data_IF_657630603218
#
_entry.id   IF_657630603218
#
_cell.length_a   1.000
_cell.length_b   1.000
_cell.length_c   1.000
_cell.angle_alpha   90.00
_cell.angle_beta   90.00
_cell.angle_gamma   90.00
#
_symmetry.space_group_name_H-M   'P 1'
#
loop_
_entity.id
_entity.type
_entity.pdbx_description
1 polymer ?
#
# COMPACT_ATOMS: atom_id res chain seq x y z
N UNK A 1 40.57 10.84 -0.09
CA UNK A 1 39.99 10.47 0.47
C UNK A 1 40.37 8.41 0.21
N UNK A 2 40.02 8.28 1.59
CA UNK A 2 40.77 6.70 2.40
C UNK A 2 40.04 6.00 1.69
N UNK A 3 41.09 4.83 0.84
CA UNK A 3 40.55 3.65 0.30
C UNK A 3 39.23 3.29 1.36
N UNK A 4 39.35 2.57 2.36
CA UNK A 4 38.28 1.99 3.10
C UNK A 4 37.07 2.96 2.72
N UNK A 5 37.16 4.32 2.82
CA UNK A 5 35.56 5.43 3.10
C UNK A 5 35.19 4.61 1.25
N UNK A 6 36.10 4.82 0.30
CA UNK A 6 35.63 4.28 -1.18
C UNK A 6 34.84 2.54 -1.38
N UNK A 7 35.46 1.97 -0.40
CA UNK A 7 34.90 0.42 -0.47
C UNK A 7 33.30 0.46 -0.32
N UNK A 8 33.42 1.24 1.36
CA UNK A 8 32.54 1.48 1.97
C UNK A 8 31.26 2.36 1.11
N UNK A 9 31.64 3.24 0.42
CA UNK A 9 30.62 3.49 -0.35
C UNK A 9 29.96 2.80 -1.49
N UNK A 10 30.93 2.27 -2.61
CA UNK A 10 30.43 1.09 -3.29
C UNK A 10 29.55 -0.10 -2.92
N UNK A 11 29.99 -0.38 -1.38
CA UNK A 11 29.23 -1.30 -0.74
C UNK A 11 27.51 -0.87 -0.48
N UNK A 12 27.19 0.59 0.01
CA UNK A 12 26.53 1.31 0.18
C UNK A 12 25.61 1.66 -1.29
N UNK A 13 26.05 2.07 -1.77
CA UNK A 13 25.37 2.27 -3.70
C UNK A 13 24.68 0.21 -3.99
N UNK A 14 25.77 -0.42 -3.87
CA UNK A 14 25.08 -2.07 -4.45
C UNK A 14 24.34 -2.02 -3.77
N UNK A 15 24.10 -1.74 -2.54
CA UNK A 15 22.65 -2.23 -1.24
C UNK A 15 21.46 -1.22 -1.66
N UNK A 16 21.97 -0.24 -1.85
CA UNK A 16 20.59 0.57 -2.68
C UNK A 16 20.09 0.46 -3.69
N UNK A 17 20.93 -0.22 -4.76
CA UNK A 17 20.32 -0.94 -6.18
C UNK A 17 19.81 -1.87 -5.74
N UNK A 18 19.93 -3.01 -4.76
CA UNK A 18 19.30 -4.15 -4.20
C UNK A 18 18.45 -3.93 -3.89
N UNK A 19 17.63 -3.27 -3.10
CA UNK A 19 16.81 -2.66 -2.51
C UNK A 19 16.00 -1.74 -3.23
N UNK A 20 16.11 -1.28 -4.33
CA UNK A 20 15.41 -0.62 -5.52
C UNK A 20 14.88 -1.41 -6.05
N UNK A 21 15.75 -2.11 -6.60
CA UNK A 21 15.72 -3.85 -7.28
C UNK A 21 14.18 -4.30 -6.61
N UNK A 22 14.32 -5.02 -4.69
CA UNK A 22 13.80 -5.26 -4.60
C UNK A 22 12.25 -4.70 -4.58
N UNK A 23 11.98 -3.52 -4.10
CA UNK A 23 10.75 -2.82 -4.39
C UNK A 23 10.27 -2.96 -5.84
N UNK A 24 10.84 -2.90 -6.74
CA UNK A 24 10.43 -2.44 -8.13
C UNK A 24 9.47 -4.11 -8.34
N UNK A 25 10.31 -4.96 -7.93
CA UNK A 25 10.13 -6.78 -7.62
C UNK A 25 8.37 -7.11 -7.45
N UNK A 26 8.52 -6.57 -5.70
CA UNK A 26 7.60 -6.33 -5.31
C UNK A 26 5.91 -5.29 -5.77
N UNK A 27 6.73 -4.36 -6.68
CA UNK A 27 5.50 -3.59 -7.32
C UNK A 27 4.78 -4.76 -8.21
N UNK A 28 5.63 -5.36 -9.18
CA UNK A 28 4.84 -5.92 -10.22
C UNK A 28 4.49 -7.22 -9.76
N UNK A 29 5.25 -7.89 -8.55
CA UNK A 29 5.02 -9.79 -8.73
C UNK A 29 3.84 -9.46 -6.88
N UNK A 30 4.46 -8.79 -6.46
CA UNK A 30 3.44 -8.75 -4.88
C UNK A 30 4.11 -9.98 -4.25
N UNK A 31 2.27 -10.38 -3.88
CA UNK A 31 2.85 -12.15 -2.90
C UNK A 31 3.42 -12.54 -3.72
N UNK A 32 3.57 -12.73 -4.94
CA UNK A 32 4.19 -14.16 -5.69
C UNK A 32 5.78 -14.20 -5.50
N UNK A 33 6.32 -12.77 -5.24
CA UNK A 33 7.44 -12.31 -4.92
C UNK A 33 7.82 -12.51 -3.44
N UNK A 34 7.52 -12.16 -2.88
CA UNK A 34 7.39 -12.39 -1.07
C UNK A 34 7.29 -13.82 -1.12
N UNK A 35 6.63 -14.77 -1.45
CA UNK A 35 6.46 -15.71 -1.16
C UNK A 35 7.67 -16.82 -2.41
N UNK A 36 8.33 -16.61 -2.51
CA UNK A 36 9.66 -17.29 -3.26
C UNK A 36 10.32 -17.69 -1.89
N UNK A 37 10.92 -18.85 -2.05
CA UNK A 37 10.90 -20.01 -0.85
C UNK A 37 12.66 -19.75 -1.14
N UNK A 38 13.64 -19.11 -0.26
CA UNK A 38 14.89 -19.82 -0.43
C UNK A 38 15.13 -20.60 1.32
N UNK A 39 15.90 -21.79 0.88
CA UNK A 39 16.28 -22.74 1.87
C UNK A 39 15.18 -23.28 2.95
N UNK A 40 13.76 -22.92 2.35
CA UNK A 40 13.07 -23.53 3.56
C UNK A 40 12.23 -22.14 3.94
N UNK A 41 12.79 -20.85 3.59
CA UNK A 41 12.55 -19.51 3.56
C UNK A 41 12.05 -18.49 2.83
N UNK A 42 10.82 -18.05 3.07
CA UNK A 42 10.42 -16.70 2.35
C UNK A 42 10.82 -15.78 2.12
N UNK A 43 10.80 -14.91 1.28
CA UNK A 43 11.58 -13.69 0.97
C UNK A 43 10.80 -12.70 2.00
N UNK A 44 9.36 -12.87 2.11
CA UNK A 44 8.44 -11.92 2.91
C UNK A 44 8.85 -12.06 4.47
N UNK A 45 9.29 -13.08 4.73
CA UNK A 45 9.94 -13.83 6.00
C UNK A 45 10.88 -13.10 6.96
N UNK A 46 12.00 -12.90 5.29
CA UNK A 46 13.33 -12.76 5.95
C UNK A 46 13.03 -11.01 5.54
N UNK A 47 12.26 -10.61 4.70
CA UNK A 47 12.10 -8.45 4.81
C UNK A 47 11.53 -8.42 6.54
N UNK A 48 10.47 -9.23 6.93
CA UNK A 48 9.74 -8.79 8.32
C UNK A 48 10.89 -8.92 9.46
N UNK A 49 11.61 -9.96 9.24
CA UNK A 49 13.00 -10.19 9.90
C UNK A 49 13.99 -9.53 10.06
N UNK A 50 14.36 -8.60 9.11
CA UNK A 50 14.93 -7.54 8.75
C UNK A 50 14.60 -6.68 9.12
N UNK A 51 13.26 -6.04 8.93
CA UNK A 51 12.51 -4.85 9.55
C UNK A 51 12.39 -5.22 11.22
N UNK A 52 12.34 -6.34 11.82
CA UNK A 52 12.42 -6.15 13.00
C UNK A 52 13.40 -5.82 13.91
N UNK A 53 14.98 -5.94 13.02
CA UNK A 53 16.61 -6.22 13.40
C UNK A 53 15.96 -4.96 13.41
N UNK A 54 16.11 -4.12 12.42
CA UNK A 54 16.17 -2.59 12.29
C UNK A 54 15.47 -1.72 12.96
N UNK A 55 14.62 -2.41 13.87
CA UNK A 55 13.39 -1.63 14.68
C UNK A 55 14.55 -1.89 15.88
N UNK A 56 14.83 -2.94 16.75
CA UNK A 56 15.67 -3.04 17.55
C UNK A 56 16.79 -2.26 17.89
N UNK A 57 17.55 -2.35 16.46
CA UNK A 57 18.23 -1.60 16.79
C UNK A 57 18.45 0.19 16.88
N UNK A 58 17.11 0.28 16.18
CA UNK A 58 16.64 2.12 16.25
C UNK A 58 16.39 2.03 18.04
N UNK A 59 15.18 1.25 18.20
CA UNK A 59 15.32 1.41 19.62
C UNK A 59 16.69 1.70 20.72
N UNK A 60 17.25 1.05 20.43
CA UNK A 60 18.57 1.21 21.50
C UNK A 60 19.31 2.46 21.08
N UNK A 61 19.91 2.91 19.77
CA UNK A 61 20.68 3.70 19.66
C UNK A 61 20.19 4.53 18.00
N UNK A 62 19.26 5.73 18.11
CA UNK A 62 18.90 5.93 16.79
C UNK A 62 20.23 6.40 16.28
N UNK A 63 21.45 7.10 16.77
CA UNK A 63 22.69 6.83 16.38
C UNK A 63 23.04 5.97 14.97
N UNK A 64 22.89 5.04 15.28
CA UNK A 64 23.28 4.10 14.04
C UNK A 64 22.53 4.39 12.80
N UNK A 65 21.59 4.91 13.18
CA UNK A 65 20.76 5.53 11.78
C UNK A 65 20.88 6.93 11.81
N UNK A 66 22.41 7.58 10.90
CA UNK A 66 22.56 8.97 10.73
C UNK A 66 21.61 9.65 10.03
N UNK A 67 20.61 9.16 9.79
CA UNK A 67 19.37 9.91 8.90
C UNK A 67 18.22 9.53 9.84
N UNK A 68 17.93 10.02 11.05
CA UNK A 68 16.73 10.59 11.99
C UNK A 68 15.62 11.41 10.75
N UNK A 69 14.92 10.89 10.81
CA UNK A 69 13.86 11.84 9.56
C UNK A 69 13.37 13.15 10.78
N UNK A 70 13.04 12.79 11.73
CA UNK A 70 12.77 13.97 12.88
C UNK A 70 13.11 13.28 14.50
N UNK A 71 12.68 14.07 15.27
CA UNK A 71 12.83 13.95 16.90
C UNK A 71 11.57 13.56 16.90
N UNK A 72 10.28 13.78 16.96
CA UNK A 72 8.82 13.39 16.96
C UNK A 72 8.57 12.15 16.43
N UNK A 73 8.88 11.83 15.10
CA UNK A 73 8.99 10.27 14.44
C UNK A 73 9.31 9.43 15.17
N UNK A 74 11.03 9.84 15.60
CA UNK A 74 11.71 8.68 16.50
C UNK A 74 11.08 8.80 18.02
N UNK A 75 10.58 9.83 18.48
CA UNK A 75 9.91 9.08 19.51
C UNK A 75 8.85 8.24 19.36
N UNK A 76 7.93 8.65 18.45
CA UNK A 76 6.67 7.73 18.63
C UNK A 76 6.96 6.45 18.17
N UNK A 77 7.72 6.17 17.24
CA UNK A 77 8.35 5.13 16.85
C UNK A 77 8.74 3.84 17.69
N UNK A 78 9.87 4.48 18.43
CA UNK A 78 10.54 3.66 19.71
C UNK A 78 9.16 3.61 20.51
N UNK A 79 8.80 4.47 20.85
CA UNK A 79 7.27 4.18 22.04
C UNK A 79 6.27 2.87 21.19
N UNK A 80 6.32 2.77 19.94
CA UNK A 80 5.17 1.79 19.48
C UNK A 80 6.14 0.39 19.86
N UNK A 81 7.56 0.59 19.58
CA UNK A 81 7.81 -0.26 19.99
C UNK A 81 7.82 -0.97 21.25
N UNK A 82 8.17 -0.08 22.24
CA UNK A 82 8.26 -0.34 23.65
C UNK A 82 6.31 -0.66 24.09
N UNK A 83 5.41 -0.47 23.28
CA UNK A 83 4.26 -0.82 24.21
C UNK A 83 4.02 -2.01 23.11
N UNK A 84 4.80 -2.78 22.21
CA UNK A 84 4.77 -3.85 21.86
C UNK A 84 4.97 -4.97 22.89
N UNK A 85 6.32 -4.30 23.72
CA UNK A 85 6.93 -5.27 24.63
C UNK A 85 5.60 -5.35 25.70
N UNK A 86 5.16 -3.83 26.37
CA UNK A 86 4.61 -4.09 27.48
C UNK A 86 3.31 -4.70 27.24
N UNK A 87 2.28 -5.10 25.78
CA UNK A 87 1.35 -6.11 25.39
C UNK A 87 1.97 -7.12 25.80
N UNK A 88 3.11 -7.53 25.46
CA UNK A 88 3.50 -9.23 25.01
C UNK A 88 3.44 -9.57 26.53
N UNK A 89 3.71 -8.62 27.43
CA UNK A 89 4.22 -8.95 28.71
C UNK A 89 2.89 -8.82 30.11
N UNK A 90 1.91 -8.22 29.12
CA UNK A 90 0.40 -7.95 29.81
C UNK A 90 -0.72 -9.45 29.17
N UNK A 91 -0.31 -9.97 28.22
CA UNK A 91 -0.82 -10.94 27.44
C UNK A 91 0.31 -12.01 27.80
N UNK A 92 1.49 -12.18 28.24
CA UNK A 92 2.41 -13.04 28.17
C UNK A 92 2.22 -13.82 26.98
N UNK A 93 2.17 -13.25 25.75
CA UNK A 93 2.84 -13.39 24.69
C UNK A 93 4.07 -14.35 25.00
N UNK A 94 4.77 -15.44 24.30
CA UNK A 94 5.86 -16.08 23.85
C UNK A 94 6.52 -15.42 23.15
N UNK A 95 7.65 -14.32 23.05
CA UNK A 95 8.56 -14.04 22.28
C UNK A 95 9.15 -14.73 21.40
N UNK A 96 9.29 -16.69 21.66
CA UNK A 96 9.86 -17.24 20.79
C UNK A 96 8.93 -18.19 20.04
N UNK A 97 7.57 -17.15 19.55
CA UNK A 97 6.40 -17.89 18.65
C UNK A 97 6.65 -16.85 17.58
N UNK A 98 7.11 -17.53 17.00
CA UNK A 98 7.08 -17.34 15.22
C UNK A 98 5.41 -16.16 15.11
N UNK A 99 4.57 -16.55 15.34
CA UNK A 99 3.25 -16.11 15.36
C UNK A 99 2.75 -14.74 16.05
N UNK A 100 3.76 -14.76 17.06
CA UNK A 100 4.04 -13.28 17.62
C UNK A 100 4.24 -11.80 16.94
N UNK A 101 5.55 -12.76 15.44
CA UNK A 101 6.16 -11.56 14.74
C UNK A 101 5.12 -11.26 13.75
N UNK A 102 4.17 -12.35 13.19
CA UNK A 102 3.53 -12.89 11.89
C UNK A 102 2.43 -11.53 12.41
N UNK A 103 1.84 -11.67 13.53
CA UNK A 103 0.28 -10.74 13.95
C UNK A 103 0.96 -9.52 14.38
N UNK A 104 2.03 -9.01 14.91
CA UNK A 104 2.69 -7.92 14.71
C UNK A 104 3.70 -6.99 13.76
N UNK A 105 3.53 -8.03 12.48
CA UNK A 105 4.02 -7.19 11.48
C UNK A 105 3.88 -5.93 11.09
N UNK A 106 3.13 -5.37 11.11
CA UNK A 106 2.58 -4.12 10.75
C UNK A 106 3.45 -2.83 11.85
N UNK A 107 4.11 -3.34 13.31
CA UNK A 107 5.07 -2.60 13.99
C UNK A 107 6.00 -2.53 13.11
N UNK A 108 6.74 -3.78 12.81
CA UNK A 108 8.08 -3.77 12.10
C UNK A 108 8.42 -3.04 11.23
N UNK A 109 7.45 -3.08 9.95
CA UNK A 109 7.50 -2.72 8.48
C UNK A 109 7.53 -1.76 8.64
N UNK A 110 6.90 -0.37 9.76
CA UNK A 110 7.53 0.80 9.59
C UNK A 110 9.19 1.24 9.41
N UNK A 111 9.94 0.32 9.56
CA UNK A 111 11.23 0.47 9.55
C UNK A 111 11.56 0.76 8.25
N UNK A 112 11.06 -0.07 7.81
CA UNK A 112 11.40 0.33 5.67
C UNK A 112 11.30 1.63 5.40
N UNK A 113 11.21 2.82 5.94
CA UNK A 113 11.03 3.88 5.96
C UNK A 113 12.82 4.12 5.79
N UNK A 114 13.83 3.55 6.44
CA UNK A 114 14.78 3.80 6.76
C UNK A 114 15.40 3.41 5.56
N UNK A 115 15.13 1.98 4.69
CA UNK A 115 15.02 1.94 3.81
C UNK A 115 14.93 2.75 2.33
N UNK A 116 13.75 3.22 2.65
CA UNK A 116 13.87 4.71 2.17
C UNK A 116 14.51 5.88 2.00
N UNK A 117 14.56 6.62 3.10
CA UNK A 117 16.20 7.26 3.68
C UNK A 117 17.42 7.26 2.83
N UNK A 118 17.76 5.58 3.12
CA UNK A 118 19.23 4.78 2.73
C UNK A 118 18.94 5.22 1.59
N UNK A 119 18.26 4.34 0.47
CA UNK A 119 17.99 4.90 -1.11
C UNK A 119 18.50 6.41 -1.55
N UNK A 120 17.61 6.69 -0.87
CA UNK A 120 17.97 8.71 -1.45
C UNK A 120 19.05 8.75 -1.44
N UNK A 121 20.20 8.78 -0.09
CA UNK A 121 21.34 9.42 0.33
C UNK A 121 22.58 9.17 -0.76
N UNK A 122 22.17 7.95 -1.15
CA UNK A 122 23.18 6.97 -2.16
C UNK A 122 22.58 7.15 -3.66
N UNK A 123 21.50 7.61 -3.82
CA UNK A 123 21.02 7.05 -5.27
C UNK A 123 20.18 8.47 -6.19
N UNK A 124 20.02 9.46 -4.97
CA UNK A 124 18.79 10.52 -5.70
C UNK A 124 19.38 11.58 -6.60
N UNK A 125 20.88 11.19 -6.44
CA UNK A 125 21.34 11.91 -8.04
C UNK A 125 20.96 11.29 -9.53
N UNK A 126 21.32 9.62 -9.53
CA UNK A 126 20.70 8.40 -10.45
C UNK A 126 19.49 8.41 -10.34
N UNK A 127 18.63 8.69 -10.00
CA UNK A 127 17.23 8.40 -9.60
C UNK A 127 17.14 8.74 -11.18
N UNK A 128 17.52 9.67 -12.02
CA UNK A 128 16.67 10.17 -13.24
C UNK A 128 16.90 9.21 -14.17
N UNK A 129 18.27 8.19 -14.44
CA UNK A 129 18.12 7.54 -14.98
C UNK A 129 17.22 6.56 -14.99
N UNK A 130 16.44 5.94 -13.68
CA UNK A 130 15.43 5.31 -13.51
C UNK A 130 14.42 5.77 -14.18
N UNK A 131 13.48 7.01 -14.59
CA UNK A 131 13.03 7.39 -14.78
C UNK A 131 12.14 6.34 -15.90
N UNK A 132 12.12 6.01 -16.32
CA UNK A 132 12.10 4.71 -17.64
C UNK A 132 11.59 4.03 -17.20
N UNK A 133 12.16 3.41 -16.40
CA UNK A 133 11.68 2.11 -15.46
C UNK A 133 10.23 2.43 -14.77
N UNK A 134 10.23 3.75 -13.95
CA UNK A 134 9.08 4.05 -13.69
C UNK A 134 7.77 4.18 -14.51
N UNK A 135 8.19 4.46 -15.60
CA UNK A 135 6.89 5.08 -17.00
C UNK A 135 6.29 3.02 -17.03
N UNK A 136 7.80 2.51 -17.28
CA UNK A 136 7.15 0.86 -17.72
C UNK A 136 6.48 -0.08 -16.52
N UNK A 137 7.05 0.00 -15.71
CA UNK A 137 6.47 -0.70 -14.30
C UNK A 137 5.01 -0.32 -14.51
N UNK A 138 4.00 0.58 -14.82
CA UNK A 138 2.80 0.30 -14.59
C UNK A 138 2.25 -0.17 -15.57
N UNK A 139 3.17 0.30 -16.78
CA UNK A 139 2.73 -0.70 -18.23
C UNK A 139 2.83 -2.16 -18.13
N UNK A 140 3.71 -2.58 -17.45
CA UNK A 140 4.08 -3.77 -16.80
C UNK A 140 2.64 -4.64 -16.50
N UNK A 141 2.59 -3.91 -15.38
CA UNK A 141 1.40 -4.28 -14.57
C UNK A 141 0.03 -4.22 -15.05
N UNK A 142 -0.37 -3.21 -15.74
CA UNK A 142 -1.79 -2.97 -17.23
C UNK A 142 -1.55 -4.66 -17.83
N UNK A 143 -0.59 -4.57 -18.34
CA UNK A 143 -0.73 -6.20 -19.37
C UNK A 143 -0.97 -7.28 -18.70
N UNK A 144 -0.05 -7.08 -17.61
CA UNK A 144 -0.57 -8.59 -16.50
C UNK A 144 -2.07 -8.57 -16.44
N UNK A 145 -2.58 -7.38 -15.40
CA UNK A 145 -3.73 -7.25 -15.00
C UNK A 145 -4.63 -7.55 -16.30
N UNK A 146 -4.84 -6.86 -17.01
CA UNK A 146 -5.74 -7.28 -17.95
C UNK A 146 -5.94 -8.27 -19.15
N UNK A 147 -4.80 -9.03 -18.84
CA UNK A 147 -5.19 -10.79 -19.13
C UNK A 147 -4.17 -11.03 -19.98
N UNK A 148 -2.87 -10.35 -20.09
CA UNK A 148 -1.45 -10.87 -20.74
C UNK A 148 -0.74 -11.27 -20.06
N UNK A 149 -0.78 -12.07 -19.20
CA UNK A 149 0.27 -12.47 -18.06
C UNK A 149 1.39 -13.64 -18.91
N UNK A 150 2.58 -13.68 -18.90
CA UNK A 150 3.08 -14.36 -19.41
C UNK A 150 3.28 -15.86 -18.64
N UNK A 151 2.76 -16.85 -19.71
CA UNK A 151 2.94 -18.19 -19.05
C UNK A 151 4.10 -18.99 -18.14
N UNK A 152 5.44 -18.66 -18.80
CA UNK A 152 6.77 -18.42 -18.61
C UNK A 152 7.17 -17.63 -16.83
N UNK A 153 6.28 -16.86 -16.62
CA UNK A 153 6.49 -15.92 -15.32
C UNK A 153 5.60 -16.75 -14.24
N UNK A 154 4.12 -17.07 -14.41
CA UNK A 154 3.32 -17.68 -13.74
C UNK A 154 4.32 -19.47 -13.25
N UNK A 155 4.03 -20.30 -14.54
CA UNK A 155 5.02 -21.29 -14.02
C UNK A 155 6.64 -20.86 -13.19
N UNK A 156 7.01 -19.93 -13.23
CA UNK A 156 8.33 -19.71 -12.30
C UNK A 156 7.67 -19.51 -10.68
N UNK A 157 6.23 -18.94 -11.00
CA UNK A 157 5.95 -18.57 -9.56
C UNK A 157 5.26 -19.81 -8.88
N UNK A 158 4.53 -20.63 -9.86
CA UNK A 158 4.27 -21.75 -9.29
C UNK A 158 5.43 -23.11 -8.50
N UNK A 159 6.47 -22.86 -9.32
CA UNK A 159 7.62 -23.82 -8.96
C UNK A 159 8.16 -23.22 -7.69
N UNK A 160 8.54 -21.69 -7.79
CA UNK A 160 9.62 -21.85 -6.71
C UNK A 160 8.95 -20.69 -5.38
N UNK A 161 7.23 -20.27 -5.70
CA UNK A 161 6.61 -19.55 -4.69
C UNK A 161 5.76 -20.09 -3.88
N UNK A 162 5.38 -20.09 -2.80
CA UNK A 162 4.57 -20.42 -1.86
C UNK A 162 3.12 -20.53 -2.56
N UNK A 163 2.75 -19.40 -3.32
CA UNK A 163 1.70 -19.08 -4.35
C UNK A 163 1.78 -18.28 -5.32
N UNK A 164 1.25 -18.90 -6.95
CA UNK A 164 1.16 -17.76 -7.16
C UNK A 164 -0.05 -16.83 -7.48
N UNK A 165 -0.10 -15.94 -7.46
CA UNK A 165 -1.58 -14.71 -7.41
C UNK A 165 -1.07 -13.56 -8.40
N UNK A 166 -2.30 -13.39 -8.71
CA UNK A 166 -2.48 -11.95 -9.49
C UNK A 166 -2.29 -10.94 -8.96
N UNK A 167 -1.90 -9.75 -9.38
CA UNK A 167 -1.90 -8.73 -8.24
C UNK A 167 -3.12 -7.87 -7.85
N UNK A 168 -3.50 -8.09 -6.17
CA UNK A 168 -4.60 -7.03 -6.10
C UNK A 168 -4.72 -5.89 -6.15
N UNK A 169 -6.25 -5.44 -6.21
CA UNK A 169 -6.29 -3.97 -6.86
C UNK A 169 -4.95 -2.53 -5.96
N UNK A 170 -5.07 -3.39 -4.86
CA UNK A 170 -4.18 -2.30 -3.21
C UNK A 170 -2.89 -2.71 -3.83
N UNK A 171 -2.07 -3.17 -4.44
CA UNK A 171 -0.91 -3.83 -4.77
C UNK A 171 -0.96 -2.98 -6.17
N UNK A 172 -1.44 -3.20 -7.43
CA UNK A 172 -1.10 -2.14 -8.16
C UNK A 172 -1.91 -0.86 -7.78
N UNK A 173 -2.54 -0.21 -6.88
CA UNK A 173 -2.69 1.00 -6.70
C UNK A 173 -1.20 1.61 -6.08
N UNK A 174 -1.01 0.61 -4.95
CA UNK A 174 0.21 1.21 -4.59
C UNK A 174 1.52 1.62 -5.55
N UNK A 175 2.18 0.39 -6.36
CA UNK A 175 2.56 0.43 -7.20
C UNK A 175 2.72 1.71 -8.63
N UNK A 176 1.63 2.23 -8.46
CA UNK A 176 1.14 3.30 -9.33
C UNK A 176 1.60 4.63 -8.75
N UNK A 177 0.60 4.87 -7.65
CA UNK A 177 1.42 5.96 -6.76
C UNK A 177 2.48 6.05 -6.61
N UNK A 178 3.23 5.09 -6.00
CA UNK A 178 4.77 5.17 -5.77
C UNK A 178 5.51 5.29 -7.26
N UNK A 179 5.35 4.72 -8.18
CA UNK A 179 5.85 5.62 -9.74
C UNK A 179 5.83 6.59 -9.73
N UNK A 180 4.65 7.59 -10.13
CA UNK A 180 3.97 8.33 -10.43
C UNK A 180 5.09 9.61 -8.77
N UNK A 181 5.59 8.91 -7.96
CA UNK A 181 6.35 10.16 -6.98
C UNK A 181 7.69 9.87 -7.26
N UNK A 182 8.02 8.71 -7.51
CA UNK A 182 9.87 8.27 -7.93
C UNK A 182 10.01 9.77 -9.19
N UNK A 183 8.92 9.50 -10.08
CA UNK A 183 8.94 10.23 -11.42
C UNK A 183 8.98 12.09 -10.88
N UNK A 184 7.82 12.11 -10.10
CA UNK A 184 8.12 13.44 -9.08
C UNK A 184 9.32 14.11 -8.88
N UNK A 185 9.86 13.16 -7.91
CA UNK A 185 11.28 13.71 -7.33
C UNK A 185 12.34 13.59 -8.17
N UNK A 186 12.14 13.14 -9.04
CA UNK A 186 13.46 13.31 -10.16
C UNK A 186 13.46 14.92 -10.68
N UNK A 187 12.25 15.80 -10.69
CA UNK A 187 12.30 17.03 -11.29
C UNK A 187 12.62 17.07 -12.92
N UNK A 188 12.56 16.05 -13.64
CA UNK A 188 12.50 16.06 -15.25
C UNK A 188 11.66 16.66 -15.61
N UNK A 189 10.29 17.24 -15.17
CA UNK A 189 9.86 18.04 -15.62
C UNK A 189 8.48 17.87 -15.07
N UNK A 190 7.65 18.95 -14.81
CA UNK A 190 6.32 19.39 -14.70
C UNK A 190 5.07 17.74 -15.65
N UNK A 191 5.42 18.39 -16.58
CA UNK A 191 5.03 17.69 -18.27
C UNK A 191 5.22 16.28 -17.85
N UNK A 192 5.72 15.54 -17.77
CA UNK A 192 6.00 14.34 -17.04
C UNK A 192 4.76 13.99 -16.26
N UNK A 193 4.88 14.86 -15.29
CA UNK A 193 4.09 14.26 -13.73
C UNK A 193 2.19 14.53 -14.54
N UNK A 194 2.25 15.70 -15.15
CA UNK A 194 0.89 15.73 -16.01
C UNK A 194 0.50 14.15 -16.69
N UNK A 195 1.53 13.95 -17.56
CA UNK A 195 1.68 13.18 -18.51
C UNK A 195 1.13 11.84 -18.01
N UNK A 196 1.63 11.36 -16.91
CA UNK A 196 1.73 10.41 -16.31
C UNK A 196 0.58 10.48 -15.65
N UNK A 197 -0.19 11.58 -14.78
CA UNK A 197 -1.40 11.49 -14.31
C UNK A 197 -2.67 11.32 -14.97
N UNK A 198 -2.68 11.49 -16.43
CA UNK A 198 -3.57 11.62 -17.17
C UNK A 198 -3.87 10.42 -18.18
N UNK A 199 -2.56 10.04 -18.55
CA UNK A 199 -2.53 8.48 -19.59
C UNK A 199 -2.41 7.28 -18.08
N UNK A 200 -1.64 7.15 -17.13
CA UNK A 200 -1.52 5.83 -16.67
C UNK A 200 -2.75 5.93 -15.47
N UNK A 201 -3.14 6.87 -14.93
CA UNK A 201 -3.79 7.02 -13.94
C UNK A 201 -5.96 6.28 -14.74
N UNK A 202 -5.73 6.96 -16.47
CA UNK A 202 -7.31 6.58 -16.99
C UNK A 202 -7.00 5.55 -17.56
N UNK A 203 -5.96 4.56 -17.85
CA UNK A 203 -5.47 3.15 -18.05
C UNK A 203 -6.17 1.93 -16.71
N UNK A 204 -5.53 2.76 -15.43
CA UNK A 204 -5.85 2.13 -14.23
C UNK A 204 -7.13 2.03 -13.69
N UNK A 205 -8.02 3.30 -13.92
CA UNK A 205 -9.23 3.59 -13.45
C UNK A 205 -10.48 2.46 -14.02
N UNK A 206 -10.20 1.80 -14.96
CA UNK A 206 -10.80 0.45 -15.80
C UNK A 206 -10.62 -1.04 -14.60
N UNK A 207 -9.76 -0.91 -14.36
CA UNK A 207 -9.10 -2.10 -14.42
C UNK A 207 -9.29 -2.40 -12.38
N UNK A 208 -9.22 -1.05 -11.70
CA UNK A 208 -9.48 -0.91 -9.84
C UNK A 208 -10.75 -1.27 -10.04
N UNK A 209 -11.19 -0.57 -11.07
CA UNK A 209 -12.62 -0.29 -10.62
C UNK A 209 -13.53 -1.86 -11.25
N UNK A 210 -12.67 -2.64 -11.62
CA UNK A 210 -12.95 -4.08 -12.02
C UNK A 210 -12.31 -5.27 -10.42
N UNK A 211 -11.26 -4.88 -10.00
CA UNK A 211 -10.82 -5.57 -8.90
C UNK A 211 -11.04 -5.10 -7.67
N UNK A 212 -11.58 -4.02 -7.05
CA UNK A 212 -11.77 -3.32 -6.08
C UNK A 212 -12.03 -1.82 -5.94
N UNK A 213 -13.73 -1.50 -5.96
CA UNK A 213 -14.01 -0.44 -5.11
C UNK A 213 -13.16 0.21 -4.43
N UNK A 214 -12.84 -0.35 -3.26
CA UNK A 214 -12.13 0.59 -2.75
C UNK A 214 -10.65 1.04 -3.20
N UNK A 215 -9.93 0.66 -4.30
CA UNK A 215 -8.27 0.79 -4.75
C UNK A 215 -9.07 1.99 -5.60
N UNK A 216 -10.58 1.88 -6.69
CA UNK A 216 -10.91 2.72 -7.05
C UNK A 216 -11.40 4.03 -6.92
N UNK A 217 -11.49 4.54 -5.38
CA UNK A 217 -12.09 5.38 -4.91
C UNK A 217 -10.47 6.23 -4.17
N UNK A 218 -9.49 4.90 -3.92
CA UNK A 218 -8.29 5.12 -3.62
C UNK A 218 -7.48 6.05 -4.88
N UNK A 219 -7.67 6.09 -5.97
CA UNK A 219 -6.50 6.41 -7.16
C UNK A 219 -7.69 7.48 -7.56
N UNK A 220 -9.19 7.91 -7.55
CA UNK A 220 -9.82 9.03 -7.67
C UNK A 220 -9.17 10.07 -6.87
N UNK A 221 -9.51 9.61 -5.34
CA UNK A 221 -8.72 10.56 -4.65
C UNK A 221 -6.96 10.89 -4.93
N UNK A 222 -5.98 10.37 -5.06
CA UNK A 222 -5.06 10.63 -5.57
C UNK A 222 -5.26 11.45 -7.09
N UNK A 223 -5.87 11.50 -7.76
CA UNK A 223 -6.46 12.53 -9.08
C UNK A 223 -6.64 13.43 -8.48
N UNK A 224 -7.77 13.54 -7.70
CA UNK A 224 -7.76 15.20 -7.88
C UNK A 224 -6.86 15.95 -6.84
N UNK A 225 -6.51 15.19 -5.99
CA UNK A 225 -5.24 15.70 -4.83
C UNK A 225 -4.42 15.95 -5.94
N UNK A 226 -3.67 15.41 -7.08
CA UNK A 226 -3.03 15.83 -7.63
C UNK A 226 -3.11 16.73 -8.74
N UNK A 227 -3.93 17.01 -9.35
CA UNK A 227 -4.67 17.66 -10.08
C UNK A 227 -4.83 18.94 -9.64
N UNK A 228 -5.16 19.28 -8.19
CA UNK A 228 -5.26 20.32 -6.94
C UNK A 228 -4.41 21.05 -7.30
N UNK A 229 -2.71 20.19 -7.03
CA UNK A 229 -1.35 20.51 -6.40
C UNK A 229 -1.10 20.95 -8.15
N UNK A 230 -0.76 20.47 -8.76
CA UNK A 230 -0.73 20.82 -10.16
C UNK A 230 -1.61 21.46 -11.53
N UNK A 231 -2.41 22.31 -10.17
CA UNK A 231 -3.40 22.97 -10.88
C UNK A 231 -2.40 24.76 -11.36
N UNK A 232 -1.60 25.55 -11.21
CA UNK A 232 -0.53 25.82 -12.33
C UNK A 232 -0.33 25.78 -12.73
N UNK A 233 0.24 25.21 -12.92
CA UNK A 233 0.83 24.03 -14.26
C UNK A 233 -0.33 24.08 -15.22
N UNK A 234 -1.47 23.44 -14.85
CA UNK A 234 -2.52 22.77 -15.54
C UNK A 234 -3.51 24.09 -16.32
N UNK A 235 -3.22 24.80 -15.30
CA UNK A 235 -3.98 26.30 -16.36
C UNK A 235 -3.25 26.66 -17.27
N UNK A 236 -1.79 27.69 -16.74
CA UNK A 236 -0.80 27.60 -17.63
C UNK A 236 -0.78 27.18 -19.16
N UNK A 237 -0.65 26.07 -19.05
CA UNK A 237 -0.55 24.93 -20.42
C UNK A 237 -1.85 24.46 -20.61
N UNK A 238 -2.82 25.31 -20.67
CA UNK A 238 -4.55 24.98 -21.08
C UNK A 238 -4.37 23.67 -22.33
N UNK A 239 -3.62 24.16 -23.10
CA UNK A 239 -3.86 23.84 -24.71
C UNK A 239 -3.09 22.30 -24.35
N UNK A 240 -2.27 22.11 -23.77
CA UNK A 240 -1.53 20.93 -23.91
C UNK A 240 -2.41 20.27 -22.91
N UNK A 241 -3.02 20.64 -21.87
CA UNK A 241 -3.73 19.97 -20.75
C UNK A 241 -4.60 19.52 -21.19
N UNK A 242 -5.76 20.35 -22.07
CA UNK A 242 -6.61 19.80 -23.29
C UNK A 242 -6.42 18.29 -24.13
N UNK A 243 -5.10 18.74 -24.52
CA UNK A 243 -4.73 17.56 -25.24
C UNK A 243 -4.43 16.20 -24.83
N UNK A 244 -3.66 16.27 -23.27
CA UNK A 244 -3.56 15.21 -22.35
C UNK A 244 -5.17 15.10 -21.73
N UNK A 245 -5.99 15.57 -21.36
CA UNK A 245 -7.45 15.38 -21.17
C UNK A 245 -8.19 14.53 -22.25
N UNK A 246 -8.24 15.10 -24.05
CA UNK A 246 -8.51 14.44 -24.59
C UNK A 246 -7.69 12.69 -24.96
N UNK A 247 -6.38 12.80 -25.12
CA UNK A 247 -5.92 11.39 -24.83
C UNK A 247 -6.35 10.53 -23.46
N UNK A 248 -6.60 11.10 -22.10
CA UNK A 248 -7.02 10.12 -21.56
C UNK A 248 -8.40 9.76 -21.74
N UNK A 249 -9.13 10.40 -21.94
CA UNK A 249 -10.76 9.78 -22.43
C UNK A 249 -10.51 8.66 -23.37
N UNK A 250 -9.80 8.96 -24.25
CA UNK A 250 -9.45 7.94 -25.35
C UNK A 250 -8.91 6.95 -24.78
N UNK A 251 -7.53 6.47 -23.84
CA UNK A 251 -7.02 5.42 -23.63
C UNK A 251 -7.99 4.41 -21.69
N UNK A 252 -8.84 5.65 -21.46
CA UNK A 252 -9.77 5.08 -20.79
C UNK A 252 -10.87 4.51 -21.44
N UNK A 253 -11.29 4.59 -22.51
CA UNK A 253 -12.55 3.65 -23.39
C UNK A 253 -11.43 2.56 -23.88
N UNK A 254 -10.56 2.78 -24.52
CA UNK A 254 -9.58 1.30 -24.34
C UNK A 254 -9.41 0.49 -23.23
N UNK A 255 -8.91 1.17 -22.34
CA UNK A 255 -8.88 0.65 -21.18
C UNK A 255 -10.14 -0.39 -20.91
N UNK A 256 -11.52 0.50 -21.20
CA UNK A 256 -12.58 -0.52 -21.12
C UNK A 256 -13.50 -1.32 -21.77
N UNK A 257 -13.01 -1.52 -23.18
CA UNK A 257 -13.11 -2.26 -23.97
C UNK A 257 -12.11 -3.61 -23.40
N UNK A 258 -11.12 -3.44 -23.04
CA UNK A 258 -9.64 -4.44 -22.87
C UNK A 258 -10.41 -5.48 -21.98
N UNK A 259 -10.97 -4.36 -20.81
CA UNK A 259 -11.45 -5.29 -19.54
C UNK A 259 -12.90 -5.66 -19.59
N UNK A 260 -13.75 -5.52 -20.53
CA UNK A 260 -14.58 -6.63 -20.95
C UNK A 260 -14.44 -7.53 -21.88
N UNK A 261 -13.56 -7.13 -22.36
CA UNK A 261 -12.96 -8.53 -23.85
C UNK A 261 -13.75 -8.09 -25.16
N UNK A 262 -14.27 -6.92 -25.26
CA UNK A 262 -15.38 -6.63 -26.12
C UNK A 262 -13.73 -6.13 -27.38
N UNK A 263 -14.06 -6.47 -28.60
CA UNK A 263 -12.73 -6.13 -29.61
C UNK A 263 -13.52 -4.92 -30.28
N UNK A 264 -12.42 -4.06 -30.66
CA UNK A 264 -12.34 -2.83 -31.28
C UNK A 264 -12.81 -3.02 -32.76
N UNK A 265 -13.76 -2.82 -33.08
CA UNK A 265 -14.64 -3.14 -34.26
C UNK A 265 -15.23 -1.89 -34.90
N UNK A 266 -15.32 -1.02 -35.69
CA UNK A 266 -16.09 0.39 -36.16
C UNK A 266 -17.25 -0.59 -35.61
N UNK A 267 -18.46 -1.32 -36.07
CA UNK A 267 -19.45 -1.76 -35.25
C UNK A 267 -19.60 -1.02 -33.85
N UNK A 268 -18.39 -1.62 -33.08
CA UNK A 268 -18.47 -1.89 -31.46
C UNK A 268 -18.19 -0.40 -30.88
N UNK A 269 -17.56 0.79 -31.54
CA UNK A 269 -17.06 2.27 -31.31
C UNK A 269 -18.24 2.64 -31.24
N UNK A 270 -18.46 3.01 -30.07
CA UNK A 270 -19.62 3.83 -29.49
C UNK A 270 -19.39 4.64 -28.34
N UNK A 271 -19.87 5.62 -28.13
CA UNK A 271 -20.29 6.09 -26.80
C UNK A 271 -21.36 5.03 -25.47
N UNK A 272 -21.91 4.62 -26.61
CA UNK A 272 -23.58 3.93 -25.63
C UNK A 272 -22.28 1.57 -25.52
N UNK A 273 -21.71 1.54 -26.67
CA UNK A 273 -21.04 0.53 -26.01
C UNK A 273 -19.87 0.85 -24.82
N UNK A 274 -19.23 1.86 -24.86
CA UNK A 274 -18.09 2.32 -23.31
C UNK A 274 -19.16 2.28 -22.37
N UNK A 275 -20.34 2.87 -22.00
CA UNK A 275 -21.46 3.13 -21.08
C UNK A 275 -21.42 1.78 -20.68
N UNK A 276 -21.99 0.96 -21.52
CA UNK A 276 -22.38 -0.90 -21.21
C UNK A 276 -21.07 -1.42 -20.76
N UNK A 277 -19.69 -1.46 -21.45
CA UNK A 277 -18.58 -1.16 -20.77
C UNK A 277 -18.58 -1.57 -19.15
N UNK A 278 -18.21 -0.19 -18.90
CA UNK A 278 -18.53 0.33 -17.47
C UNK A 278 -19.61 -0.04 -16.94
N UNK A 279 -20.75 -0.48 -17.00
CA UNK A 279 -21.92 -1.01 -16.16
C UNK A 279 -21.40 -2.51 -16.28
N UNK A 280 -20.94 -3.30 -17.08
CA UNK A 280 -20.39 -4.51 -16.77
C UNK A 280 -19.38 -4.28 -15.93
N UNK A 281 -18.06 -3.94 -16.05
CA UNK A 281 -17.20 -3.74 -15.05
C UNK A 281 -17.56 -3.71 -13.72
N UNK A 282 -18.31 -2.66 -13.43
CA UNK A 282 -18.99 -2.67 -11.82
C UNK A 282 -20.15 -3.79 -11.52
N UNK A 283 -20.77 -4.18 -12.38
CA UNK A 283 -21.44 -5.88 -11.92
C UNK A 283 -21.08 -6.69 -11.89
N UNK A 284 -19.51 -6.53 -12.31
CA UNK A 284 -18.55 -7.72 -12.07
C UNK A 284 -18.50 -8.53 -10.96
N UNK A 285 -18.52 -8.03 -9.73
CA UNK A 285 -19.29 -8.47 -8.38
C UNK A 285 -20.35 -7.93 -8.38
N UNK A 286 -21.09 -9.31 -8.37
CA UNK A 286 -22.81 -9.02 -7.99
C UNK A 286 -23.22 -8.37 -6.82
N UNK A 287 -23.08 -7.21 -6.74
CA UNK A 287 -23.65 -6.21 -6.05
C UNK A 287 -24.27 -4.78 -6.30
N UNK A 288 -25.58 -4.56 -7.17
CA UNK A 288 -25.96 -3.61 -7.77
C UNK A 288 -26.52 -2.34 -6.53
N UNK A 289 -25.48 -2.23 -5.10
CA UNK A 289 -25.97 -0.87 -4.59
C UNK A 289 -25.03 -0.88 -4.16
N UNK A 290 -25.03 0.55 -4.00
CA UNK A 290 -23.83 1.66 -4.02
C UNK A 290 -22.52 1.71 -2.98
N UNK A 291 -21.26 1.29 -3.34
CA UNK A 291 -20.11 1.40 -1.96
C UNK A 291 -20.42 2.13 -0.44
N UNK A 292 -21.22 3.32 -1.07
CA UNK A 292 -21.46 4.12 0.62
C UNK A 292 -23.60 4.10 0.80
N UNK A 293 -24.01 2.94 0.23
CA UNK A 293 -25.04 2.71 0.77
C UNK A 293 -25.35 1.73 2.06
N UNK A 294 -24.87 2.90 3.17
CA UNK A 294 -24.84 2.77 4.72
C UNK A 294 -26.20 2.71 4.98
N UNK A 295 -26.39 2.12 6.67
CA UNK A 295 -27.87 2.47 7.00
C UNK A 295 -27.46 1.53 8.55
N UNK A 296 -28.09 2.12 9.35
CA UNK A 296 -28.01 1.48 10.78
C UNK A 296 -28.97 0.47 10.88
N UNK A 297 -28.76 -0.64 10.97
CA UNK A 297 -29.50 -2.23 11.29
C UNK A 297 -30.55 -2.40 12.11
N UNK A 298 -31.22 -3.17 12.44
CA UNK A 298 -32.10 -3.72 13.42
C UNK A 298 -31.78 -4.21 14.41
N UNK A 299 -30.21 -4.35 14.55
CA UNK A 299 -29.46 -4.27 16.29
C UNK A 299 -28.48 -3.20 16.50
N UNK A 300 -28.84 -2.03 15.55
CA UNK A 300 -28.33 -0.73 15.44
C UNK A 300 -26.82 -0.40 15.29
N UNK A 301 -26.53 -1.52 14.74
CA UNK A 301 -25.21 -1.64 14.05
C UNK A 301 -24.89 -0.87 12.76
N UNK A 302 -24.28 -0.11 12.64
CA UNK A 302 -23.50 0.25 10.69
C UNK A 302 -23.63 -0.78 10.18
N UNK A 303 -24.72 -0.70 8.61
CA UNK A 303 -24.41 -1.57 7.84
C UNK A 303 -24.21 -1.13 6.37
N UNK A 304 -23.81 -1.93 5.50
CA UNK A 304 -24.07 -1.37 3.79
C UNK A 304 -24.97 -2.26 2.74
N UNK A 305 -24.99 -2.05 1.97
CA UNK A 305 -25.94 -2.62 1.22
C UNK A 305 -25.22 -3.40 0.12
N UNK A 306 -23.56 -2.95 0.13
CA UNK A 306 -22.90 -3.90 -0.44
C UNK A 306 -21.82 -5.03 0.50
N UNK A 307 -22.50 -5.85 0.15
CA UNK A 307 -21.71 -7.37 0.86
C UNK A 307 -20.50 -7.41 1.04
N UNK A 308 -19.90 -7.23 0.61
CA UNK A 308 -18.08 -7.14 1.32
C UNK A 308 -18.20 -6.22 1.83
N UNK A 309 -18.75 -4.63 2.21
CA UNK A 309 -18.53 -3.67 2.93
C UNK A 309 -19.31 -4.11 4.47
N UNK A 310 -20.57 -4.61 4.42
CA UNK A 310 -21.18 -5.31 5.68
C UNK A 310 -20.25 -5.92 6.28
N UNK A 311 -20.19 -6.99 5.26
CA UNK A 311 -19.10 -8.06 6.23
C UNK A 311 -17.80 -7.86 6.81
N UNK A 312 -17.14 -6.37 6.70
CA UNK A 312 -16.65 -5.99 7.24
C UNK A 312 -16.67 -5.13 8.36
N UNK A 313 -17.57 -4.11 8.26
CA UNK A 313 -18.29 -3.54 8.99
C UNK A 313 -18.88 -4.43 10.14
N UNK A 314 -19.43 -5.35 10.31
CA UNK A 314 -19.52 -6.57 11.07
C UNK A 314 -18.54 -7.20 12.02
N UNK A 315 -17.27 -7.38 11.22
CA UNK A 315 -16.29 -7.76 11.90
C UNK A 315 -16.04 -6.54 12.88
N UNK A 316 -15.50 -5.41 12.41
CA UNK A 316 -14.87 -4.29 12.85
C UNK A 316 -15.79 -3.84 14.08
N UNK A 317 -17.24 -3.84 14.11
CA UNK A 317 -18.23 -3.45 15.48
C UNK A 317 -18.38 -4.63 16.31
N UNK A 318 -18.04 -5.61 16.15
CA UNK A 318 -17.48 -6.67 16.61
C UNK A 318 -16.50 -6.98 17.61
N UNK A 319 -14.83 -6.87 17.13
CA UNK A 319 -13.85 -6.03 17.68
C UNK A 319 -13.98 -5.29 18.32
N UNK A 320 -14.60 -4.35 18.39
CA UNK A 320 -14.34 -3.24 18.96
C UNK A 320 -15.65 -3.78 20.73
N UNK A 321 -16.57 -4.06 20.19
CA UNK A 321 -17.86 -4.42 21.09
C UNK A 321 -17.21 -5.56 22.09
N UNK A 322 -16.48 -6.34 21.52
CA UNK A 322 -16.04 -7.29 22.47
C UNK A 322 -14.61 -6.91 23.55
N UNK A 323 -14.26 -6.07 22.69
CA UNK A 323 -12.82 -5.43 23.33
C UNK A 323 -13.24 -4.76 24.15
N UNK A 324 -14.61 -3.63 24.66
CA UNK A 324 -15.41 -3.62 24.96
C UNK A 324 -15.63 -4.05 26.98
N UNK A 325 -16.35 -5.40 26.21
CA UNK A 325 -17.30 -6.35 27.39
C UNK A 325 -15.71 -7.07 27.92
N UNK A 326 -14.76 -7.50 27.77
CA UNK A 326 -13.64 -7.88 28.09
C UNK A 326 -12.45 -7.08 28.67
N UNK A 327 -12.62 -6.07 29.06
CA UNK A 327 -11.63 -5.08 29.40
C UNK A 327 -10.60 -4.80 28.90
N UNK A 328 -10.75 -5.23 27.06
CA UNK A 328 -9.31 -5.03 26.91
C UNK A 328 -9.09 -4.03 25.72
N UNK A 329 -9.72 -2.66 25.51
CA UNK A 329 -9.82 -2.08 25.00
C UNK A 329 -8.47 -1.17 25.74
N UNK A 330 -7.66 -1.49 26.57
CA UNK A 330 -6.38 -0.73 26.44
C UNK A 330 -5.32 -1.81 26.60
N UNK A 331 -5.35 -3.02 26.08
CA UNK A 331 -4.46 -3.56 26.18
C UNK A 331 -4.44 -4.67 24.59
N UNK A 332 -5.28 -4.25 24.26
CA UNK A 332 -5.86 -5.05 23.08
C UNK A 332 -5.54 -6.78 23.39
N UNK A 333 -5.66 -7.62 22.32
CA UNK A 333 -5.73 -9.00 22.69
C UNK A 333 -4.31 -9.64 23.03
N UNK A 334 -3.37 -8.95 21.76
CA UNK A 334 -2.03 -9.09 22.03
C UNK A 334 -1.86 -10.29 20.81
N UNK A 335 -0.40 -10.81 20.93
CA UNK A 335 -0.31 -11.21 19.70
C UNK A 335 0.09 -12.84 19.98
N UNK A 336 -0.95 -13.26 20.65
CA UNK A 336 -0.59 -15.06 20.90
C UNK A 336 -1.62 -15.73 20.02
N UNK A 337 -2.38 -15.39 19.44
CA UNK A 337 -3.52 -16.48 18.44
C UNK A 337 -4.16 -15.05 17.81
N UNK A 338 -5.33 -16.15 16.52
CA UNK A 338 -5.84 -15.03 15.23
C UNK A 338 -6.72 -14.51 16.74
N UNK A 339 -7.28 -13.57 15.99
CA UNK A 339 -8.46 -12.82 16.97
C UNK A 339 -9.80 -13.38 17.28
N UNK A 340 -10.29 -13.74 18.15
CA UNK A 340 -11.37 -14.41 18.71
C UNK A 340 -12.54 -14.16 17.67
N UNK A 341 -12.97 -13.00 17.44
CA UNK A 341 -13.93 -12.56 16.44
C UNK A 341 -14.00 -12.86 15.02
N UNK A 342 -12.70 -13.23 14.55
CA UNK A 342 -12.37 -14.09 13.25
C UNK A 342 -12.64 -15.82 13.46
N UNK A 343 -12.73 -16.14 14.52
CA UNK A 343 -12.79 -17.42 14.35
C UNK A 343 -14.05 -18.24 15.10
N UNK A 344 -15.05 -16.97 14.96
CA UNK A 344 -16.48 -17.00 15.58
C UNK A 344 -17.39 -18.41 14.67
N UNK A 345 -17.94 -19.32 15.22
CA UNK A 345 -18.46 -20.24 14.77
C UNK A 345 -20.15 -19.82 14.47
N UNK A 346 -20.34 -18.59 14.74
CA UNK A 346 -21.81 -18.75 13.96
C UNK A 346 -21.42 -17.95 12.81
N UNK A 347 -20.54 -17.23 12.42
CA UNK A 347 -20.44 -16.19 11.40
C UNK A 347 -18.54 -16.93 10.56
N UNK A 348 -18.96 -18.83 10.13
CA UNK A 348 -17.70 -19.12 9.91
C UNK A 348 -16.89 -18.43 8.89
N UNK A 349 -17.86 -18.11 7.74
CA UNK A 349 -17.71 -17.12 6.80
C UNK A 349 -16.25 -15.92 6.39
N UNK A 350 -16.07 -15.60 7.67
CA UNK A 350 -14.73 -14.41 8.62
C UNK A 350 -13.42 -15.19 8.28
N UNK A 351 -13.66 -16.46 8.06
CA UNK A 351 -12.32 -16.87 7.98
C UNK A 351 -11.71 -17.21 6.26
N UNK A 352 -12.87 -16.40 5.60
CA UNK A 352 -12.73 -16.80 3.83
C UNK A 352 -13.28 -18.51 3.73
N UNK A 353 -13.55 -18.95 2.15
CA UNK A 353 -13.59 -20.32 1.44
C UNK A 353 -12.36 -21.08 2.17
N UNK A 354 -11.29 -20.84 1.76
CA UNK A 354 -10.18 -21.96 2.30
C UNK A 354 -9.60 -21.60 4.09
N UNK A 355 -10.54 -20.82 4.80
CA UNK A 355 -10.13 -20.96 5.91
C UNK A 355 -9.08 -20.30 6.66
N UNK A 356 -8.05 -19.88 5.68
CA UNK A 356 -7.04 -19.13 6.07
C UNK A 356 -6.97 -17.50 6.18
N UNK A 357 -8.10 -16.75 6.09
CA UNK A 357 -8.36 -15.68 6.90
C UNK A 357 -8.01 -15.29 8.18
N UNK A 358 -6.90 -14.61 8.38
CA UNK A 358 -6.73 -13.78 10.04
C UNK A 358 -7.06 -12.81 10.48
N UNK A 359 -7.01 -11.91 9.29
CA UNK A 359 -7.01 -10.57 9.46
C UNK A 359 -8.64 -9.92 9.38
N UNK A 360 -8.57 -9.06 9.66
CA UNK A 360 -9.89 -7.97 10.05
C UNK A 360 -9.90 -6.86 8.89
N UNK A 361 -9.32 -6.79 8.03
CA UNK A 361 -9.32 -5.92 6.60
C UNK A 361 -9.40 -4.85 7.06
N UNK A 362 -8.91 -3.88 7.92
CA UNK A 362 -8.40 -2.57 8.49
C UNK A 362 -7.05 -2.58 9.20
N UNK A 363 -6.57 -1.64 9.05
CA UNK A 363 -5.32 -1.43 9.50
C UNK A 363 -5.21 -0.74 10.92
N UNK A 364 -6.59 0.03 10.93
CA UNK A 364 -6.89 0.78 12.33
C UNK A 364 -7.16 0.06 13.23
N UNK A 365 -8.13 -1.06 12.83
CA UNK A 365 -8.50 -2.02 13.89
C UNK A 365 -7.70 -3.31 14.05
N UNK A 366 -7.05 -3.27 13.64
CA UNK A 366 -5.73 -4.52 13.72
C UNK A 366 -4.78 -3.79 14.78
N UNK A 367 -4.46 -2.05 14.34
CA UNK A 367 -4.00 -1.85 15.54
C UNK A 367 -4.25 -1.87 16.98
N UNK A 368 -5.58 -1.15 16.89
CA UNK A 368 -6.64 -1.10 18.17
C UNK A 368 -6.46 -2.41 18.82
N UNK A 369 -7.04 -3.39 17.85
CA UNK A 369 -7.54 -4.73 18.75
C UNK A 369 -6.11 -5.89 19.26
N UNK A 370 -5.09 -5.41 18.25
CA UNK A 370 -3.92 -6.26 18.81
C UNK A 370 -2.96 -5.37 19.80
N UNK A 371 -2.77 -3.90 20.05
CA UNK A 371 -2.35 -3.24 21.07
C UNK A 371 -2.67 -2.45 22.01
N UNK A 372 -4.10 -2.38 21.76
CA UNK A 372 -5.32 -1.76 22.47
C UNK A 372 -5.31 0.25 21.65
N UNK A 373 -5.89 0.91 22.94
CA UNK A 373 -6.09 2.14 22.57
C UNK A 373 -4.71 2.98 22.20
N UNK A 374 -3.84 2.80 23.24
CA UNK A 374 -2.18 3.20 23.55
C UNK A 374 -1.50 2.86 22.30
N UNK A 375 -1.60 1.59 21.64
CA UNK A 375 -0.81 1.91 20.48
C UNK A 375 -1.38 2.33 18.98
N UNK A 376 -2.52 2.24 19.11
CA UNK A 376 -3.64 2.99 18.03
C UNK A 376 -3.41 4.40 18.42
N UNK A 377 -3.07 5.20 19.26
CA UNK A 377 -3.12 6.76 19.27
C UNK A 377 -1.32 6.44 19.04
N UNK A 378 -0.38 5.73 19.57
CA UNK A 378 0.49 6.36 18.93
C UNK A 378 0.83 5.78 17.15
N UNK A 379 -0.06 5.14 17.15
CA UNK A 379 0.38 5.11 15.88
C UNK A 379 -0.51 6.10 14.82
N UNK A 380 -1.69 6.73 15.48
CA UNK A 380 -1.50 8.55 14.79
C UNK A 380 -0.57 9.08 14.47
N UNK A 381 -0.26 9.22 16.08
CA UNK A 381 0.93 9.96 16.88
C UNK A 381 2.00 10.28 15.33
N UNK A 382 2.00 8.52 15.06
CA UNK A 382 3.42 8.10 14.12
C UNK A 382 2.90 9.34 12.69
N UNK A 383 1.83 8.84 12.15
CA UNK A 383 1.51 9.41 10.82
C UNK A 383 1.49 10.93 10.80
N UNK A 384 0.83 11.51 11.90
CA UNK A 384 0.12 13.01 12.40
C UNK A 384 2.26 13.36 12.04
N UNK A 385 3.32 12.77 12.91
CA UNK A 385 4.39 13.28 12.79
C UNK A 385 5.46 13.02 11.50
N UNK A 386 4.77 12.27 10.40
CA UNK A 386 5.41 12.03 8.95
C UNK A 386 4.68 13.03 7.55
N UNK A 387 3.35 13.91 8.18
CA UNK A 387 2.82 14.93 7.62
C UNK A 387 3.54 16.59 8.01
N UNK A 388 4.19 16.64 9.37
CA UNK A 388 5.02 17.52 10.03
C UNK A 388 6.41 17.58 9.32
N UNK A 389 6.88 16.54 9.40
CA UNK A 389 8.47 16.15 8.45
C UNK A 389 8.14 16.83 7.53
N UNK A 390 6.96 16.51 6.31
CA UNK A 390 6.97 17.34 5.11
C UNK A 390 6.89 18.38 4.67
N UNK A 391 5.60 19.09 5.56
CA UNK A 391 5.28 20.58 6.05
C UNK A 391 5.85 21.23 6.17
N UNK A 392 7.31 20.87 7.09
CA UNK A 392 8.33 21.25 7.95
C UNK A 392 9.00 22.07 6.31
N UNK A 393 9.79 20.64 5.52
CA UNK A 393 10.88 20.88 4.53
C UNK A 393 10.11 21.33 2.97
N UNK A 394 9.56 21.26 3.23
CA UNK A 394 8.08 21.53 1.89
C UNK A 394 7.54 22.67 1.62
N UNK A 395 7.04 23.04 3.11
CA UNK A 395 6.27 24.16 3.28
C UNK A 395 4.49 23.78 2.48
N UNK A 396 4.26 22.76 2.00
CA UNK A 396 3.31 22.23 1.12
C UNK A 396 2.13 21.16 1.77
N UNK A 397 1.37 20.93 1.15
CA UNK A 397 0.88 19.54 1.65
C UNK A 397 0.67 18.71 0.58
N UNK A 398 1.46 18.66 -0.82
CA UNK A 398 1.66 17.71 -1.47
C UNK A 398 1.76 16.19 -1.37
N UNK A 399 2.47 15.78 -0.19
CA UNK A 399 2.29 14.72 -0.07
C UNK A 399 1.03 13.59 0.65
N UNK A 400 0.01 14.87 0.60
CA UNK A 400 -1.43 14.16 0.71
C UNK A 400 -1.55 13.31 0.15
N UNK A 401 -1.59 13.62 -1.12
CA UNK A 401 -1.78 12.79 -2.54
C UNK A 401 -1.22 11.62 -2.73
N UNK A 402 -0.18 11.25 -1.69
CA UNK A 402 0.47 10.45 -1.48
C UNK A 402 -0.21 9.22 0.04
N UNK A 403 -0.41 9.89 0.74
CA UNK A 403 -0.70 9.38 2.37
C UNK A 403 -1.98 9.25 2.10
N UNK A 404 -2.67 10.13 1.87
CA UNK A 404 -4.62 9.74 2.07
C UNK A 404 -4.75 8.89 1.16
N UNK A 405 -4.96 8.62 -0.19
CA UNK A 405 -5.34 7.23 -0.96
C UNK A 405 -4.77 6.18 -0.59
N UNK A 406 -3.38 6.05 0.16
CA UNK A 406 -3.21 4.71 0.64
C UNK A 406 -3.30 3.93 2.08
N UNK A 407 -3.25 5.17 2.65
CA UNK A 407 -4.18 4.93 4.07
C UNK A 407 -5.50 4.66 3.93
N UNK A 408 -6.69 5.33 3.07
CA UNK A 408 -7.59 4.68 2.73
C UNK A 408 -7.77 4.00 2.45
N UNK A 409 -7.38 2.95 1.16
CA UNK A 409 -7.10 1.77 0.84
C UNK A 409 -6.89 0.33 1.78
N UNK A 410 -6.09 1.04 2.78
CA UNK A 410 -6.04 0.50 4.23
C UNK A 410 -7.06 0.79 5.20
N UNK A 411 -7.72 1.50 4.95
CA UNK A 411 -8.80 0.97 5.98
C UNK A 411 -9.71 -0.28 5.25
N UNK A 412 -9.87 -0.40 4.27
CA UNK A 412 -11.20 -1.34 3.80
C UNK A 412 -10.50 -2.46 2.75
N UNK A 413 -8.86 -2.87 3.22
CA UNK A 413 -7.93 -4.17 2.94
C UNK A 413 -6.68 -4.69 3.93
N UNK A 414 -6.33 -5.72 4.10
CA UNK A 414 -5.13 -6.21 4.36
C UNK A 414 -4.01 -5.81 4.03
N UNK A 415 -3.66 -4.39 3.34
CA UNK A 415 -2.65 -3.73 2.71
C UNK A 415 -1.67 -3.60 3.89
N UNK A 416 -1.75 -2.94 4.86
CA UNK A 416 -1.10 -2.51 5.67
C UNK A 416 -0.12 -3.69 6.82
N UNK A 417 -1.05 -4.86 6.29
CA UNK A 417 -0.75 -6.43 7.40
C UNK A 417 -0.23 -7.09 6.60
N UNK A 418 0.13 -7.20 5.54
CA UNK A 418 1.35 -8.06 4.34
C UNK A 418 2.25 -7.22 4.18
N UNK A 419 3.39 -7.54 3.86
CA UNK A 419 4.64 -7.52 3.67
C UNK A 419 4.93 -6.45 2.40
N UNK A 420 4.54 -6.83 1.14
CA UNK A 420 4.68 -5.95 0.04
C UNK A 420 4.19 -4.83 -0.38
N UNK A 421 2.90 -4.21 0.80
CA UNK A 421 2.58 -3.27 0.51
C UNK A 421 3.26 -2.26 1.58
N UNK A 422 3.56 -2.29 2.97
CA UNK A 422 4.24 -1.82 3.33
C UNK A 422 5.62 -1.30 3.70
N UNK A 423 5.81 -2.55 3.01
CA UNK A 423 7.74 -2.10 1.88
C UNK A 423 7.60 -1.46 1.05
N UNK A 424 6.63 -1.43 0.05
CA UNK A 424 6.99 -0.24 -0.67
C UNK A 424 6.11 1.02 -0.22
N UNK A 425 5.52 1.27 0.66
CA UNK A 425 4.81 2.30 1.20
C UNK A 425 5.87 3.12 2.24
N UNK A 426 6.57 2.25 3.05
CA UNK A 426 7.28 3.03 3.63
C UNK A 426 8.48 3.66 3.48
N UNK A 427 9.20 2.44 2.04
CA UNK A 427 10.09 3.04 1.44
C UNK A 427 10.06 3.88 0.31
N UNK A 428 9.35 4.03 -0.17
CA UNK A 428 8.68 5.61 -0.93
C UNK A 428 8.28 6.47 0.12
N UNK A 429 7.37 6.38 0.88
CA UNK A 429 7.57 7.58 2.14
C UNK A 429 8.63 7.77 2.46
N UNK A 430 9.86 7.05 3.13
CA UNK A 430 11.00 7.55 3.57
C UNK A 430 11.80 8.46 2.61
N UNK A 431 11.70 7.72 1.14
CA UNK A 431 12.33 8.40 -0.07
C UNK A 431 11.84 9.67 -0.07
N UNK A 432 10.32 9.70 -0.08
CA UNK A 432 9.71 11.24 -0.51
C UNK A 432 10.29 11.99 0.76
N UNK A 433 10.20 11.68 2.42
CA UNK A 433 10.39 12.38 3.27
C UNK A 433 11.66 12.87 3.20
N UNK A 434 12.78 12.60 2.24
CA UNK A 434 14.19 13.09 2.40
C UNK A 434 14.19 13.42 1.24
N UNK A 435 13.51 14.30 0.67
CA UNK A 435 13.15 15.09 -0.17
C UNK A 435 12.94 16.47 0.12
N UNK A 436 13.51 17.51 -0.60
CA UNK A 436 13.98 19.08 0.05
C UNK A 436 13.67 19.54 -0.97
N UNK A 437 12.58 20.50 -1.64
CA UNK A 437 12.70 21.55 -2.52
C UNK A 437 13.17 22.62 -2.32
#
# INVERSE_FOLDING_TARGET
MNSKNKILKNLALVFSYGLLLTVGLNMVFARSFVGISLLGIRIGELEVAGALFVSLIFLVSSRFFPFSLDKDFNKYFKMIIVSFFIVVFITKTDLTSTYAYKSSSYIWTVSFIFFGVFIHKYLNNLLIYFVPIFFITPLVIYIMASGNYPNFIMQFFIDYSDKFQFLKASDILIALISSYYFVKITKIGQKYEVIYLFCFCSIFLPVLMKLSRGSFVGIVIFMFLEAYYQKEYLIKEKKKTLIYFVASLILFSLSTYRMTGVEIRPETISTQTVVENVEEITRYKDTTKAFFSFYINEYGYLDSWDATTSWRLDIWQDVLTDMYKENKLFTGYGYIEILPQMLDPTAPGRLGRDGLNEHVHNYFVTIISRGGLIQFILFLLLHVSLFNIWRRNNRNLNILSFIAPLLFVSLLDISMDGVQFPLIYFTSLGFILSYRN
#
